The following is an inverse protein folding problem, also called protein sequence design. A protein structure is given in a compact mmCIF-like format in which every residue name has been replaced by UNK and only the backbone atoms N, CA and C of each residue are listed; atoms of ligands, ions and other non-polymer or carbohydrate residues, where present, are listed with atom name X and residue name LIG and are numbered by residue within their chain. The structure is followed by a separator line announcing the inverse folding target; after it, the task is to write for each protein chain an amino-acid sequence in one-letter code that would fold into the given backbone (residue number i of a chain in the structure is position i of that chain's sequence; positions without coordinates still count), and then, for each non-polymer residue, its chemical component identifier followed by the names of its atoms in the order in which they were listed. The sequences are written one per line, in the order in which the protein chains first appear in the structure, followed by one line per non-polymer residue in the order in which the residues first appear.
data_IF_243490739074
#
_entry.id   IF_243490739074
#
_cell.length_a   1.000
_cell.length_b   1.000
_cell.length_c   1.000
_cell.angle_alpha   90.00
_cell.angle_beta   90.00
_cell.angle_gamma   90.00
#
_symmetry.space_group_name_H-M   'P 1'
#
loop_
_entity.id
_entity.type
_entity.pdbx_description
1 polymer ?
#
# COMPACT_ATOMS: atom_id res chain seq x y z
N UNK A 1 -28.92 -25.61 18.28
CA UNK A 1 -28.88 -24.82 16.85
C UNK A 1 -27.38 -24.21 17.37
N UNK A 2 -26.36 -24.44 16.88
CA UNK A 2 -25.15 -24.03 17.32
C UNK A 2 -24.83 -22.95 15.54
N UNK A 3 -25.00 -21.51 16.24
CA UNK A 3 -24.39 -21.05 15.30
C UNK A 3 -23.27 -20.93 14.95
N UNK A 4 -22.57 -21.67 13.85
CA UNK A 4 -21.22 -21.44 13.62
C UNK A 4 -20.93 -20.47 12.58
N UNK A 5 -20.44 -18.96 13.74
CA UNK A 5 -20.21 -18.08 12.98
C UNK A 5 -19.01 -18.39 11.85
N UNK A 6 -19.42 -18.25 10.87
CA UNK A 6 -18.00 -18.04 9.72
C UNK A 6 -17.28 -16.55 10.26
N UNK A 7 -15.94 -17.27 10.77
CA UNK A 7 -14.64 -16.06 10.72
C UNK A 7 -13.91 -15.92 9.47
N UNK A 8 -14.96 -15.23 8.58
CA UNK A 8 -14.72 -14.19 7.85
C UNK A 8 -13.38 -14.24 7.94
N UNK A 9 -11.72 -14.72 7.45
CA UNK A 9 -10.90 -14.53 7.54
C UNK A 9 -10.88 -12.53 7.01
N UNK A 10 -10.54 -11.94 8.07
CA UNK A 10 -10.54 -10.27 8.28
C UNK A 10 -10.01 -10.41 7.14
N UNK A 11 -10.08 -9.09 6.21
CA UNK A 11 -9.19 -8.69 4.93
C UNK A 11 -8.25 -7.73 5.52
N UNK A 12 -6.81 -8.14 4.81
CA UNK A 12 -5.55 -8.50 5.43
C UNK A 12 -5.33 -6.01 5.57
N UNK A 13 -6.18 -5.58 4.72
CA UNK A 13 -6.11 -4.23 4.57
C UNK A 13 -7.02 -3.57 5.87
N UNK A 14 -8.01 -4.00 5.93
CA UNK A 14 -8.81 -3.88 7.56
C UNK A 14 -8.10 -4.37 8.66
N UNK A 15 -7.29 -5.78 9.01
CA UNK A 15 -6.22 -5.58 9.84
C UNK A 15 -5.44 -4.86 9.81
N UNK A 16 -4.67 -3.93 9.02
CA UNK A 16 -3.80 -2.93 8.61
C UNK A 16 -4.56 -1.77 9.70
N UNK A 17 -5.18 -1.59 8.97
CA UNK A 17 -6.09 0.15 9.41
C UNK A 17 -6.29 -0.33 11.00
N UNK A 18 -6.94 -1.60 11.44
CA UNK A 18 -6.92 -1.76 12.74
C UNK A 18 -5.62 -1.44 13.48
N UNK A 19 -4.41 -2.45 13.37
CA UNK A 19 -3.28 -2.23 14.15
C UNK A 19 -2.34 -0.84 14.05
N UNK A 20 -2.45 -0.32 12.77
CA UNK A 20 -2.20 1.32 12.61
C UNK A 20 -3.18 2.17 13.59
N UNK A 21 -4.31 2.02 13.57
CA UNK A 21 -4.89 2.92 14.63
C UNK A 21 -4.85 2.67 15.96
N UNK A 22 -4.87 1.52 16.02
CA UNK A 22 -4.72 0.68 18.02
C UNK A 22 -3.23 1.78 18.51
N UNK A 23 -2.02 1.39 17.54
CA UNK A 23 -0.63 2.16 17.81
C UNK A 23 -0.74 3.74 17.45
N UNK A 24 -1.38 3.91 16.64
CA UNK A 24 -1.20 5.30 16.63
C UNK A 24 -1.83 6.22 18.06
N UNK A 25 -3.10 5.60 18.45
CA UNK A 25 -3.55 5.81 20.12
C UNK A 25 -3.16 5.39 21.02
N UNK A 26 -2.22 4.71 21.07
CA UNK A 26 -1.71 3.65 22.24
C UNK A 26 -1.52 4.54 23.69
N UNK A 27 -0.89 5.82 22.69
CA UNK A 27 -0.85 7.01 24.33
C UNK A 27 -2.23 7.93 24.97
N UNK A 28 -3.17 7.15 24.06
CA UNK A 28 -4.63 7.76 23.80
C UNK A 28 -5.29 6.45 25.40
N UNK A 29 -5.90 7.25 26.65
CA UNK A 29 -6.94 6.44 27.18
C UNK A 29 -7.67 6.12 26.15
N UNK A 30 -8.47 4.82 26.73
CA UNK A 30 -9.37 3.50 26.27
C UNK A 30 -10.55 4.61 25.60
N UNK A 31 -11.00 5.59 26.40
CA UNK A 31 -12.00 6.31 26.03
C UNK A 31 -12.21 7.17 24.55
N UNK A 32 -10.94 7.69 24.32
CA UNK A 32 -10.07 8.64 23.40
C UNK A 32 -9.50 7.13 22.32
N UNK A 33 -9.27 6.29 22.31
CA UNK A 33 -8.50 5.42 21.57
C UNK A 33 -9.73 4.55 20.86
N UNK A 34 -10.62 3.74 21.36
CA UNK A 34 -11.64 3.62 20.95
C UNK A 34 -12.73 3.77 20.19
N UNK A 35 -13.16 4.95 19.91
CA UNK A 35 -14.14 5.34 19.25
C UNK A 35 -12.96 5.86 17.75
N UNK A 36 -11.89 6.32 17.90
CA UNK A 36 -11.11 6.77 16.13
C UNK A 36 -10.53 5.23 16.16
N UNK A 37 -10.21 4.45 16.62
CA UNK A 37 -9.74 3.11 15.96
C UNK A 37 -11.33 2.80 15.19
N UNK A 38 -12.48 2.56 16.19
CA UNK A 38 -13.23 2.30 15.10
C UNK A 38 -14.08 3.09 14.15
N UNK A 39 -13.89 4.23 14.25
CA UNK A 39 -14.05 5.32 12.67
C UNK A 39 -13.52 5.01 11.90
N UNK A 40 -11.89 4.71 12.13
CA UNK A 40 -11.13 4.40 10.82
C UNK A 40 -11.22 2.85 10.29
N UNK A 41 -11.68 2.06 11.19
CA UNK A 41 -11.94 0.77 10.22
C UNK A 41 -13.22 0.93 9.89
N UNK A 42 -14.53 1.50 10.58
CA UNK A 42 -15.53 1.88 9.53
C UNK A 42 -15.57 2.07 8.34
N UNK A 43 -14.54 3.45 8.21
CA UNK A 43 -14.32 4.22 7.37
C UNK A 43 -13.45 2.94 6.01
N UNK A 44 -12.37 2.28 6.54
CA UNK A 44 -11.66 1.59 5.70
C UNK A 44 -12.81 -0.15 4.99
N UNK A 45 -13.80 -0.46 6.04
CA UNK A 45 -14.78 -0.92 5.51
C UNK A 45 -15.32 -0.35 4.29
N UNK A 46 -16.01 0.67 4.86
CA UNK A 46 -16.54 1.15 3.46
C UNK A 46 -15.94 1.22 2.21
N UNK A 47 -14.82 1.76 2.13
CA UNK A 47 -14.24 1.81 0.85
C UNK A 47 -13.93 0.45 0.34
N UNK A 48 -13.32 -0.56 0.88
CA UNK A 48 -13.73 -2.25 0.47
C UNK A 48 -14.79 -2.36 -0.38
N UNK A 49 -16.11 -2.15 0.80
CA UNK A 49 -17.22 -2.44 0.22
C UNK A 49 -17.53 -1.41 -1.15
N UNK A 50 -17.41 -0.67 -1.46
CA UNK A 50 -17.50 0.06 -2.29
C UNK A 50 -16.28 0.34 -3.52
N UNK A 51 -15.46 -0.74 -3.34
CA UNK A 51 -14.50 -0.21 -4.31
C UNK A 51 -13.68 0.64 -4.32
N UNK A 52 -13.63 1.85 -3.47
CA UNK A 52 -12.81 2.93 -3.49
C UNK A 52 -11.32 2.84 -2.84
N UNK A 53 -10.17 1.76 -4.07
CA UNK A 53 -9.21 1.30 -3.59
C UNK A 53 -8.39 2.33 -3.29
N UNK A 54 -8.07 3.73 -3.85
CA UNK A 54 -7.44 4.66 -3.91
C UNK A 54 -7.60 5.41 -2.47
N UNK A 55 -8.91 5.59 -2.60
CA UNK A 55 -8.96 6.18 -0.86
C UNK A 55 -8.77 5.27 0.23
N UNK A 56 -8.62 3.74 -0.09
CA UNK A 56 -8.25 2.87 1.18
C UNK A 56 -6.41 2.82 1.12
N UNK A 57 -5.90 3.52 0.00
CA UNK A 57 -4.44 3.04 -0.33
C UNK A 57 -4.08 5.17 0.75
N UNK A 58 -5.21 5.75 0.14
CA UNK A 58 -4.31 6.75 0.85
C UNK A 58 -4.60 7.15 2.35
N UNK A 59 -5.77 6.12 2.61
CA UNK A 59 -6.27 6.37 4.56
C UNK A 59 -5.23 5.27 5.27
N UNK A 60 -4.81 4.35 5.02
CA UNK A 60 -3.77 3.37 5.03
C UNK A 60 -2.35 3.70 5.07
N UNK A 61 -2.31 4.73 3.94
CA UNK A 61 -0.83 5.71 4.16
C UNK A 61 -0.54 6.67 5.24
N UNK A 62 -1.71 8.01 5.36
CA UNK A 62 -1.87 8.34 6.58
C UNK A 62 -1.88 8.04 7.64
N UNK A 63 -1.98 6.38 7.71
CA UNK A 63 -2.18 5.88 9.18
C UNK A 63 -0.81 5.25 10.00
N UNK A 64 -0.07 5.08 8.45
CA UNK A 64 1.00 4.69 8.60
C UNK A 64 2.35 5.69 8.94
N UNK A 65 2.00 7.07 8.46
CA UNK A 65 2.66 8.17 8.73
C UNK A 65 2.54 8.33 10.23
N UNK A 66 1.49 8.13 10.97
CA UNK A 66 1.64 8.39 12.55
C UNK A 66 2.43 7.54 13.70
N UNK A 67 2.61 6.41 12.80
CA UNK A 67 2.85 5.32 13.92
C UNK A 67 4.52 4.78 13.17
N UNK A 68 5.18 5.79 12.56
CA UNK A 68 6.08 5.17 11.72
C UNK A 68 7.36 5.27 13.00
N UNK A 69 7.53 6.15 13.53
CA UNK A 69 8.29 6.13 14.41
C UNK A 69 8.28 5.15 15.86
N UNK A 70 7.01 4.20 16.08
CA UNK A 70 6.78 2.75 16.59
C UNK A 70 6.59 1.90 16.35
N UNK A 71 6.70 1.23 15.22
CA UNK A 71 6.70 0.18 14.43
C UNK A 71 8.13 -0.35 14.30
N UNK A 72 8.39 -1.77 14.36
CA UNK A 72 9.17 -2.57 13.62
C UNK A 72 9.76 -2.59 12.40
N UNK A 73 10.73 -2.66 11.63
CA UNK A 73 11.12 -2.92 10.59
C UNK A 73 10.24 -4.23 9.44
N UNK A 74 10.04 -5.02 10.29
CA UNK A 74 9.30 -6.12 9.51
C UNK A 74 7.63 -5.81 10.09
N UNK A 75 7.42 -5.08 10.66
CA UNK A 75 5.86 -4.63 10.62
C UNK A 75 6.01 -3.83 9.57
N UNK A 76 7.05 -2.60 9.44
CA UNK A 76 6.96 -1.70 8.65
C UNK A 76 6.71 -2.48 6.93
N UNK A 77 7.69 -3.88 6.76
CA UNK A 77 7.66 -4.33 5.67
C UNK A 77 6.61 -4.93 4.93
N UNK A 78 5.48 -5.65 6.41
CA UNK A 78 4.32 -6.06 6.34
C UNK A 78 3.44 -5.45 6.40
N UNK A 79 2.86 -4.24 6.23
CA UNK A 79 1.79 -3.17 6.38
C UNK A 79 2.30 -2.92 4.67
N UNK A 80 3.38 -1.96 4.39
CA UNK A 80 3.32 -1.48 2.87
C UNK A 80 3.16 -3.13 1.63
N UNK A 81 3.62 -4.07 2.38
CA UNK A 81 3.29 -5.39 1.48
C UNK A 81 1.83 -5.34 1.15
N UNK A 82 0.99 -5.39 2.60
CA UNK A 82 -0.40 -5.00 1.99
C UNK A 82 -1.04 -4.05 1.20
N UNK A 83 -0.54 -2.92 1.85
CA UNK A 83 -0.96 -1.69 1.23
C UNK A 83 -0.64 -2.30 -0.69
N UNK A 84 0.43 -2.29 -0.51
CA UNK A 84 0.54 -2.37 -2.32
C UNK A 84 -0.16 -3.81 -2.66
N UNK A 85 -0.71 -4.74 -2.01
CA UNK A 85 -1.92 -5.36 -2.55
C UNK A 85 -3.09 -5.16 -2.61
N UNK A 86 -3.09 -4.10 -2.14
CA UNK A 86 -4.98 -3.11 -2.54
C UNK A 86 -4.60 -2.65 -3.86
N UNK A 87 -3.55 -2.23 -4.20
CA UNK A 87 -3.53 -1.51 -5.64
C UNK A 87 -3.94 -2.77 -6.51
N UNK A 88 -3.85 -3.83 -6.11
CA UNK A 88 -4.04 -5.16 -7.19
C UNK A 88 -5.21 -5.73 -7.36
N UNK A 89 -6.63 -4.95 -6.52
CA UNK A 89 -7.94 -4.59 -6.82
C UNK A 89 -8.32 -3.79 -7.37
N UNK A 90 -7.47 -3.16 -8.01
CA UNK A 90 -8.23 -2.44 -9.30
C UNK A 90 -8.35 -2.85 -10.31
N UNK A 91 -9.24 -2.53 -10.86
CA UNK A 91 -9.81 -3.05 -12.10
C UNK A 91 -9.47 -1.86 -13.10
N UNK A 92 -9.00 -0.61 -12.82
CA UNK A 92 -8.57 0.74 -13.34
C UNK A 92 -6.91 0.46 -13.43
N UNK A 93 -6.20 0.07 -14.98
CA UNK A 93 -4.84 0.74 -15.00
C UNK A 93 -4.70 2.10 -14.49
N UNK A 94 -5.51 3.37 -15.25
CA UNK A 94 -5.05 4.62 -14.22
C UNK A 94 -5.15 4.49 -12.60
N UNK A 95 -6.63 4.13 -11.72
CA UNK A 95 -6.10 4.03 -10.63
C UNK A 95 -5.60 3.29 -10.04
N UNK A 96 -4.82 2.26 -10.38
CA UNK A 96 -3.57 1.28 -10.21
C UNK A 96 -2.52 2.31 -10.12
N UNK A 97 -1.98 2.83 -11.10
CA UNK A 97 -0.79 3.71 -11.28
C UNK A 97 -0.80 4.71 -10.32
N UNK A 98 -2.18 5.64 -10.58
CA UNK A 98 -2.10 6.53 -9.23
C UNK A 98 -2.19 6.10 -7.72
N UNK A 99 -2.32 5.42 -7.68
CA UNK A 99 -2.47 4.82 -6.37
C UNK A 99 -0.87 3.77 -6.14
N UNK A 100 -0.10 3.54 -7.42
CA UNK A 100 1.26 3.19 -7.02
C UNK A 100 2.25 4.34 -7.29
N UNK A 101 2.17 5.55 -8.05
CA UNK A 101 2.64 6.77 -7.52
C UNK A 101 1.84 6.99 -6.05
N UNK A 102 1.35 7.50 -5.58
CA UNK A 102 1.10 7.68 -4.06
C UNK A 102 1.82 6.80 -3.36
N UNK A 103 2.33 5.59 -3.21
CA UNK A 103 2.67 4.64 -2.25
C UNK A 103 4.18 5.10 -2.47
N UNK A 104 4.72 5.14 -4.05
CA UNK A 104 6.24 5.73 -4.11
C UNK A 104 6.18 6.93 -3.73
N UNK A 105 5.63 8.23 -3.95
CA UNK A 105 5.97 9.36 -3.19
C UNK A 105 5.88 9.23 -1.58
N UNK A 106 4.94 7.99 -0.81
CA UNK A 106 5.13 7.96 0.28
C UNK A 106 6.64 7.81 1.00
N UNK A 107 6.89 6.51 0.26
CA UNK A 107 7.95 5.63 1.06
C UNK A 107 9.53 7.02 0.17
N UNK A 108 9.43 7.09 -0.72
CA UNK A 108 10.23 8.42 -0.70
C UNK A 108 10.29 9.58 0.55
N UNK A 109 9.32 10.25 0.42
CA UNK A 109 8.92 12.06 0.91
C UNK A 109 9.47 11.49 2.49
N UNK A 110 10.14 10.96 2.91
CA UNK A 110 10.40 10.63 4.37
C UNK A 110 11.85 11.13 4.76
N UNK A 111 12.59 11.57 5.36
CA UNK A 111 13.71 11.02 6.42
C UNK A 111 13.63 9.92 7.06
N UNK A 112 13.94 9.03 6.71
CA UNK A 112 14.12 7.36 7.39
C UNK A 112 15.61 7.64 7.26
N UNK A 113 16.39 7.10 8.66
CA UNK A 113 17.90 6.38 8.74
C UNK A 113 17.80 4.99 8.34
N UNK A 114 16.63 4.65 7.73
CA UNK A 114 16.85 3.22 6.90
C UNK A 114 16.81 3.31 5.68
N UNK A 115 17.62 3.45 4.92
CA UNK A 115 17.44 3.20 3.32
C UNK A 115 17.41 2.24 2.86
N UNK A 116 17.90 0.98 3.31
CA UNK A 116 17.65 -0.44 2.59
C UNK A 116 16.43 -0.90 2.56
N UNK A 117 15.95 -0.29 3.69
CA UNK A 117 14.35 -0.89 3.67
C UNK A 117 13.46 -0.36 2.59
N UNK A 118 13.73 0.74 2.29
CA UNK A 118 12.85 1.68 1.47
C UNK A 118 12.87 1.07 -0.04
N UNK A 119 14.36 0.91 -0.35
CA UNK A 119 15.03 0.21 -1.43
C UNK A 119 14.43 -1.20 -1.58
N UNK A 120 14.51 -2.10 -0.63
CA UNK A 120 13.85 -3.12 -0.52
C UNK A 120 12.55 -3.45 -0.86
N UNK A 121 11.68 -2.87 -0.38
CA UNK A 121 9.79 -2.66 -0.78
C UNK A 121 9.70 -2.07 -2.07
N UNK A 122 10.63 -1.09 -2.30
CA UNK A 122 10.28 -0.52 -3.47
C UNK A 122 10.59 -1.31 -4.58
N UNK A 123 11.41 -2.18 -4.43
CA UNK A 123 12.17 -2.84 -5.67
C UNK A 123 10.93 -4.39 -5.69
N UNK A 124 10.82 -4.85 -4.26
CA UNK A 124 9.80 -5.71 -4.34
C UNK A 124 9.01 -5.94 -4.77
N UNK A 125 7.91 -4.05 -4.54
CA UNK A 125 6.78 -4.22 -5.08
C UNK A 125 6.54 -3.68 -6.44
N UNK A 126 7.43 -2.70 -6.78
CA UNK A 126 7.65 -3.12 -8.39
C UNK A 126 7.30 -3.47 -9.42
N UNK A 127 8.37 -4.78 -8.68
CA UNK A 127 8.54 -5.90 -9.35
C UNK A 127 7.13 -6.54 -9.52
N UNK A 128 6.57 -6.76 -8.40
CA UNK A 128 4.81 -7.50 -8.53
C UNK A 128 4.02 -6.61 -8.95
N UNK A 129 4.03 -5.05 -8.91
CA UNK A 129 2.90 -4.62 -9.43
C UNK A 129 3.11 -4.21 -11.13
N UNK A 130 4.55 -4.51 -11.86
CA UNK A 130 4.92 -4.84 -13.12
C UNK A 130 4.22 -5.90 -13.41
N UNK A 131 4.40 -7.09 -12.93
CA UNK A 131 4.15 -8.56 -13.99
C UNK A 131 2.65 -8.62 -13.18
N UNK A 132 1.94 -7.76 -12.42
CA UNK A 132 0.28 -8.38 -12.83
C UNK A 132 -0.20 -6.99 -13.69
N UNK A 133 0.31 -5.81 -13.46
CA UNK A 133 0.05 -4.72 -14.82
C UNK A 133 0.36 -5.78 -16.13
N UNK A 134 1.39 -6.05 -16.54
CA UNK A 134 1.75 -7.00 -17.47
C UNK A 134 0.63 -7.70 -18.07
N UNK A 135 0.50 -8.34 -17.17
CA UNK A 135 -0.39 -9.86 -17.18
C UNK A 135 -2.30 -9.27 -17.41
N UNK A 136 -2.19 -8.22 -16.90
CA UNK A 136 -3.51 -7.89 -17.61
C UNK A 136 -3.91 -7.40 -19.53
N UNK A 137 -2.50 -7.53 -19.84
CA UNK A 137 -2.42 -6.83 -21.12
C UNK A 137 -1.94 -8.59 -22.09
N UNK A 138 -1.94 -9.46 -20.98
CA UNK A 138 -1.67 -11.06 -21.84
C UNK A 138 -2.94 -11.63 -22.54
N UNK A 139 -3.25 -11.19 -23.21
CA UNK A 139 -4.61 -11.45 -24.15
C UNK A 139 -4.61 -9.92 -25.21
N UNK A 140 -4.04 -8.96 -25.43
CA UNK A 140 -3.99 -8.11 -26.42
C UNK A 140 -3.09 -8.31 -27.71
N UNK A 141 -3.29 -7.48 -28.50
CA UNK A 141 -2.80 -7.72 -29.85
C UNK A 141 -0.72 -7.45 -29.61
N UNK A 142 0.14 -8.02 -30.07
CA UNK A 142 1.25 -7.76 -29.64
C UNK A 142 2.02 -6.16 -30.21
N UNK A 143 1.35 -5.42 -30.60
CA UNK A 143 1.86 -4.30 -30.89
C UNK A 143 1.51 -3.23 -29.41
N UNK A 144 0.09 -3.22 -28.59
CA UNK A 144 -0.10 -2.66 -27.50
C UNK A 144 0.00 -3.50 -26.01
N UNK A 145 0.41 -4.94 -26.53
CA UNK A 145 1.57 -5.56 -25.02
C UNK A 145 3.18 -4.74 -25.02
N UNK A 146 3.25 -4.82 -26.30
CA UNK A 146 4.65 -4.03 -26.75
C UNK A 146 5.53 -2.31 -25.65
N UNK A 147 3.92 -2.11 -26.36
CA UNK A 147 3.99 -0.29 -25.87
C UNK A 147 3.70 -0.21 -23.88
N UNK A 148 2.83 -1.36 -23.11
CA UNK A 148 2.83 -1.24 -22.61
C UNK A 148 3.98 -1.93 -21.39
N UNK A 149 4.86 -2.97 -22.10
CA UNK A 149 6.10 -3.21 -21.66
C UNK A 149 7.16 -2.11 -21.79
N UNK A 150 7.18 -1.26 -23.19
CA UNK A 150 8.27 -0.06 -22.83
C UNK A 150 7.88 0.68 -21.88
N UNK A 151 6.76 1.22 -21.57
CA UNK A 151 6.31 1.88 -20.45
C UNK A 151 6.53 1.73 -18.95
N UNK A 152 6.18 0.04 -18.85
CA UNK A 152 6.77 -0.82 -17.79
C UNK A 152 8.05 -0.48 -17.74
N UNK A 153 8.73 -0.56 -18.45
CA UNK A 153 10.58 -0.23 -18.65
C UNK A 153 10.68 1.19 -18.23
N UNK A 154 10.43 1.90 -18.79
CA UNK A 154 10.38 3.09 -19.03
C UNK A 154 10.02 4.17 -17.44
N UNK A 155 8.87 3.54 -17.11
CA UNK A 155 8.75 3.63 -15.67
C UNK A 155 10.08 3.15 -14.67
N UNK A 156 10.08 1.56 -14.60
CA UNK A 156 11.21 1.78 -14.10
C UNK A 156 12.88 2.27 -13.68
N UNK A 157 12.97 2.33 -15.31
CA UNK A 157 14.27 2.86 -15.59
C UNK A 157 14.15 4.93 -14.85
N UNK A 158 13.07 5.38 -15.51
CA UNK A 158 13.10 7.10 -14.69
C UNK A 158 12.82 6.58 -12.80
N UNK A 159 12.30 5.57 -12.75
CA UNK A 159 12.42 5.67 -10.90
C UNK A 159 14.03 4.97 -10.32
N UNK A 160 14.65 4.42 -11.27
CA UNK A 160 16.17 3.99 -11.03
C UNK A 160 16.87 5.46 -11.13
N UNK A 161 16.82 5.68 -11.85
CA UNK A 161 17.11 7.37 -12.54
C UNK A 161 16.56 8.53 -11.16
N UNK A 162 15.77 8.73 -11.01
CA UNK A 162 15.32 9.64 -9.72
C UNK A 162 16.22 10.07 -8.64
N UNK A 163 16.88 10.89 -8.38
CA UNK A 163 18.02 11.17 -7.82
C UNK A 163 17.67 11.07 -6.12
N UNK A 164 16.29 10.85 -6.02
CA UNK A 164 15.60 10.87 -4.69
C UNK A 164 15.30 8.76 -4.64
N UNK A 165 16.60 8.47 -5.60
CA UNK A 165 16.58 6.93 -5.21
C UNK A 165 18.19 7.02 -4.59
N UNK A 166 18.65 8.22 -4.93
CA UNK A 166 19.99 8.18 -4.34
C UNK A 166 20.68 8.80 -2.81
N UNK A 167 19.66 9.92 -2.84
CA UNK A 167 19.11 10.85 -1.39
C UNK A 167 19.22 9.70 -0.35
N UNK A 168 18.96 8.39 -0.64
CA UNK A 168 18.55 7.45 0.67
C UNK A 168 20.30 6.54 0.92
N UNK A 169 21.07 7.27 0.16
CA UNK A 169 22.17 7.08 0.37
C UNK A 169 23.34 8.00 1.25
N UNK A 170 22.92 9.49 1.16
CA UNK A 170 23.59 10.87 1.77
C UNK A 170 22.72 11.08 2.72
#
# INVERSE_FOLDING_TARGET
MTTVVQTSEEDPALAVVRFTSELAWADAGHEVAEPQVTRLCAEAQECVVMGRWFDLVSLMLTSVEVILSRVSEKDLECIFTVICNVVTKSESPDEALEMAKLISSKITQKPSDKPALRLKILAKESFKFLTKYLATFSGEDAHTLSEAKEEAVRTIVEFVKAPDMFQVFL
#
